data_IF_354138001646
#
_entry.id   IF_354138001646
#
_cell.length_a   1.000
_cell.length_b   1.000
_cell.length_c   1.000
_cell.angle_alpha   90.00
_cell.angle_beta   90.00
_cell.angle_gamma   90.00
#
_symmetry.space_group_name_H-M   'P 1'
#
loop_
_entity.id
_entity.type
_entity.pdbx_description
1 polymer ?
#
# COMPACT_ATOMS: atom_id res chain seq x y z
N UNK A 1 11.21 5.38 0.44
CA UNK A 1 9.85 4.78 -0.53
C UNK A 1 8.97 4.73 0.88
N UNK A 2 8.73 4.42 2.45
CA UNK A 2 7.74 4.18 3.02
C UNK A 2 7.14 5.62 3.48
N UNK A 3 7.58 6.91 3.22
CA UNK A 3 7.10 7.81 2.93
C UNK A 3 5.64 8.30 2.42
N UNK A 4 5.83 7.67 0.89
CA UNK A 4 4.53 7.88 -0.22
C UNK A 4 3.65 7.08 0.36
N UNK A 5 4.16 5.56 1.09
CA UNK A 5 2.38 4.93 1.33
C UNK A 5 2.08 5.44 2.60
N UNK A 6 2.72 6.31 3.38
CA UNK A 6 2.34 7.07 4.70
C UNK A 6 1.72 8.27 4.38
N UNK A 7 2.33 9.08 3.60
CA UNK A 7 1.49 10.40 3.36
C UNK A 7 0.38 9.72 2.26
N UNK A 8 0.23 8.80 1.79
CA UNK A 8 -1.14 8.76 1.04
C UNK A 8 -2.28 8.54 2.10
N UNK A 9 -1.48 7.12 2.61
CA UNK A 9 -2.76 6.65 4.15
C UNK A 9 -2.60 7.78 4.73
N UNK A 10 -2.11 9.23 5.08
CA UNK A 10 -2.72 10.22 6.34
C UNK A 10 -3.34 11.35 4.79
N UNK A 11 -3.51 11.33 3.92
CA UNK A 11 -4.22 12.17 3.10
C UNK A 11 -5.32 11.22 2.21
N UNK A 12 -5.96 9.76 2.81
CA UNK A 12 -6.88 9.37 2.54
C UNK A 12 -8.31 10.27 3.05
N UNK A 13 -9.14 11.05 2.32
CA UNK A 13 -10.63 11.61 2.93
C UNK A 13 -11.35 9.82 3.28
N UNK A 14 -12.06 10.50 4.37
CA UNK A 14 -13.12 8.83 5.05
C UNK A 14 -13.59 8.90 3.87
N UNK A 15 -13.78 6.94 3.97
CA UNK A 15 -14.43 6.38 2.51
C UNK A 15 -13.64 6.01 1.46
N UNK A 16 -12.37 6.66 1.24
CA UNK A 16 -11.99 6.34 0.12
C UNK A 16 -10.28 5.45 0.22
N UNK A 17 -11.05 4.53 -0.34
CA UNK A 17 -10.01 2.93 -0.64
C UNK A 17 -9.00 2.96 -1.22
N UNK A 18 -7.31 3.22 -0.57
CA UNK A 18 -5.98 3.18 -1.33
C UNK A 18 -5.90 1.95 -1.84
N UNK A 19 -5.71 1.58 -3.23
CA UNK A 19 -5.14 0.41 -3.73
C UNK A 19 -3.74 -0.12 -3.71
N UNK A 20 -3.07 -0.90 -3.99
CA UNK A 20 -1.41 -1.26 -4.80
C UNK A 20 -1.84 -0.61 -6.27
N UNK A 21 -2.63 -1.17 -6.82
CA UNK A 21 -2.59 -0.27 -8.44
C UNK A 21 -2.55 1.46 -8.37
N UNK A 22 -3.16 2.15 -7.28
CA UNK A 22 -2.95 3.34 -7.17
C UNK A 22 -1.83 3.69 -6.61
N UNK A 23 -0.97 2.71 -5.93
CA UNK A 23 0.90 3.52 -5.14
C UNK A 23 1.84 3.33 -6.55
N UNK A 24 0.92 1.99 -8.07
CA UNK A 24 1.74 1.74 -8.84
C UNK A 24 1.87 2.53 -10.08
N UNK A 25 0.21 3.32 -10.54
CA UNK A 25 -0.28 3.71 -11.46
C UNK A 25 0.62 4.63 -12.06
N UNK A 26 2.05 5.04 -12.21
CA UNK A 26 3.23 5.76 -12.66
C UNK A 26 4.19 5.10 -12.77
N UNK A 27 4.02 3.65 -11.79
CA UNK A 27 5.55 2.97 -12.47
C UNK A 27 5.68 2.47 -14.01
N UNK A 28 7.05 2.42 -14.58
CA UNK A 28 7.06 2.17 -15.98
C UNK A 28 7.57 0.77 -16.36
N UNK A 29 8.63 0.15 -14.61
CA UNK A 29 9.43 -0.71 -14.73
C UNK A 29 8.76 -1.92 -13.99
N UNK A 30 8.84 -3.08 -14.19
CA UNK A 30 8.61 -4.30 -13.51
C UNK A 30 9.35 -4.31 -12.00
N UNK A 31 10.45 -4.02 -11.70
CA UNK A 31 11.36 -4.35 -11.01
C UNK A 31 10.91 -2.90 -9.98
N UNK A 32 10.14 -1.86 -10.49
CA UNK A 32 9.75 -0.84 -9.54
C UNK A 32 8.07 -1.31 -8.31
N UNK A 33 7.84 -2.02 -9.42
CA UNK A 33 6.49 -2.56 -9.04
C UNK A 33 6.73 -3.48 -7.81
N UNK A 34 7.77 -4.44 -8.34
CA UNK A 34 8.26 -5.98 -7.18
C UNK A 34 8.23 -4.91 -5.80
N UNK A 35 9.67 -4.35 -6.32
CA UNK A 35 10.32 -3.32 -5.12
C UNK A 35 9.02 -2.52 -4.27
N UNK A 36 8.40 -1.98 -4.83
CA UNK A 36 6.94 -1.39 -4.00
C UNK A 36 6.41 -2.47 -2.99
N UNK A 37 5.76 -3.75 -3.79
CA UNK A 37 5.12 -4.65 -3.33
C UNK A 37 6.00 -5.42 -1.86
N UNK A 38 7.29 -5.42 -1.94
CA UNK A 38 7.90 -5.81 -1.36
C UNK A 38 7.77 -4.86 0.24
N UNK A 39 8.29 -4.04 -0.19
CA UNK A 39 7.82 -2.64 0.54
C UNK A 39 6.31 -2.98 1.58
N UNK A 40 5.66 -2.89 0.65
CA UNK A 40 4.13 -3.26 1.26
C UNK A 40 3.96 -4.13 2.10
N UNK A 41 5.11 -5.54 1.73
CA UNK A 41 4.92 -6.52 2.84
C UNK A 41 5.88 -6.30 4.08
N UNK A 42 6.75 -5.76 3.62
CA UNK A 42 7.38 -5.12 5.19
C UNK A 42 6.73 -4.51 6.00
N UNK A 43 6.20 -2.90 5.54
CA UNK A 43 5.18 -2.41 6.45
C UNK A 43 3.96 -2.82 7.21
N UNK A 44 3.28 -3.73 6.29
CA UNK A 44 2.62 -4.94 7.18
C UNK A 44 3.54 -5.81 8.27
N UNK A 45 4.66 -6.35 7.98
CA UNK A 45 4.84 -6.40 8.89
C UNK A 45 5.52 -5.81 10.05
N UNK A 46 5.74 -4.76 9.71
CA UNK A 46 5.46 -3.77 11.04
C UNK A 46 4.42 -3.09 11.28
N UNK A 47 3.26 -4.13 10.85
CA UNK A 47 2.03 -3.05 11.29
C UNK A 47 1.45 -1.81 10.98
N UNK A 48 1.95 -1.01 10.42
CA UNK A 48 1.93 0.42 9.64
C UNK A 48 1.45 0.63 8.80
N UNK A 49 0.55 -0.26 8.08
CA UNK A 49 -0.60 -1.17 7.10
C UNK A 49 -1.47 -2.24 7.53
N UNK A 50 -2.42 -2.18 7.52
CA UNK A 50 -3.15 -3.51 6.89
C UNK A 50 -3.90 -3.72 5.46
N UNK A 51 -3.69 -4.94 5.19
CA UNK A 51 -3.86 -5.10 3.56
C UNK A 51 -4.99 -6.33 3.31
N UNK A 52 -5.83 -6.22 2.66
CA UNK A 52 -6.83 -6.79 2.44
C UNK A 52 -6.91 -7.76 0.80
N UNK A 53 -7.34 -8.59 0.21
CA UNK A 53 -7.03 -9.04 -0.66
C UNK A 53 -8.22 -10.67 -0.69
N UNK A 54 -9.41 -10.27 -1.66
CA UNK A 54 -10.53 -10.89 -1.01
C UNK A 54 -10.57 -12.32 -2.20
N UNK A 55 -9.80 -12.31 -3.48
CA UNK A 55 -9.92 -13.21 -4.17
C UNK A 55 -8.36 -12.92 -4.74
N UNK A 56 -8.17 -14.14 -5.36
CA UNK A 56 -6.53 -14.20 -6.03
C UNK A 56 -6.21 -13.74 -6.83
N UNK A 57 -5.05 -12.70 -7.10
CA UNK A 57 -4.55 -11.40 -8.39
C UNK A 57 -5.37 -10.03 -8.25
N UNK A 58 -6.23 -10.57 -7.42
CA UNK A 58 -7.40 -9.03 -7.90
C UNK A 58 -6.40 -7.93 -6.56
N UNK A 59 -6.61 -6.78 -6.86
CA UNK A 59 -6.20 -5.92 -6.49
C UNK A 59 -5.93 -5.94 -4.53
N UNK A 60 -5.04 -4.94 -4.09
CA UNK A 60 -5.09 -5.49 -2.58
C UNK A 60 -4.98 -4.21 -2.24
N UNK A 61 -6.34 -4.29 -1.34
CA UNK A 61 -6.77 -2.67 -0.47
C UNK A 61 -5.77 -2.50 0.89
N UNK A 62 -5.40 -1.41 0.93
CA UNK A 62 -4.24 -0.58 1.90
C UNK A 62 -4.86 -0.20 2.94
N UNK A 63 -4.86 0.00 4.14
CA UNK A 63 -5.83 0.93 5.24
C UNK A 63 -4.76 1.18 6.17
N UNK A 64 -5.06 1.92 7.07
CA UNK A 64 -4.32 2.27 8.07
C UNK A 64 -3.88 1.33 9.02
N UNK A 65 -2.95 1.13 10.01
CA UNK A 65 -2.52 -0.26 10.74
C UNK A 65 -2.11 0.48 12.27
N UNK A 66 -2.23 -0.03 13.34
CA UNK A 66 -2.18 0.49 14.53
C UNK A 66 0.05 1.20 14.52
N UNK A 67 0.66 0.68 13.86
CA UNK A 67 1.60 1.85 14.22
C UNK A 67 1.98 2.64 12.78
N UNK A 68 0.86 3.23 12.74
CA UNK A 68 1.20 4.49 11.69
C UNK A 68 1.68 5.51 12.42
N UNK A 69 1.73 5.44 13.44
CA UNK A 69 2.47 7.13 14.11
C UNK A 69 3.58 7.79 13.70
#
# INVERSE_FOLDING_TARGET
MQTIIRSKLENLEDGNRLTFRDLIRNNRMRKQVAQKFYTLLILKKQQVVEVDQPVPFEDIYISRGLNLG
#
